data_IF_515691404276
#
_entry.id   IF_515691404276
#
_cell.length_a   1.000
_cell.length_b   1.000
_cell.length_c   1.000
_cell.angle_alpha   90.00
_cell.angle_beta   90.00
_cell.angle_gamma   90.00
#
_symmetry.space_group_name_H-M   'P 1'
#
loop_
_entity.id
_entity.type
_entity.pdbx_description
1 polymer ?
#
# COMPACT_ATOMS: atom_id res chain seq x y z
N UNK A 1 -4.63 -2.05 7.53
CA UNK A 1 -3.48 -2.59 6.94
C UNK A 1 -3.25 -3.84 8.09
N UNK A 2 -2.67 -4.68 6.79
CA UNK A 2 -2.46 -6.02 7.49
C UNK A 2 -1.33 -6.75 6.88
N UNK A 3 -0.05 -7.23 7.37
CA UNK A 3 1.34 -7.35 7.18
C UNK A 3 1.28 -8.90 7.40
N UNK A 4 1.75 -10.12 7.04
CA UNK A 4 2.17 -11.65 7.12
C UNK A 4 3.48 -11.54 8.08
N UNK A 5 4.22 -10.74 7.72
CA UNK A 5 5.35 -11.06 8.50
C UNK A 5 6.12 -9.82 8.80
N UNK A 6 6.62 -9.10 10.37
CA UNK A 6 7.18 -8.10 10.16
C UNK A 6 8.42 -7.87 11.39
N UNK A 7 9.46 -7.68 10.38
CA UNK A 7 11.10 -8.40 11.34
C UNK A 7 11.26 -7.00 11.45
N UNK A 8 12.96 -7.05 12.43
CA UNK A 8 13.67 -5.79 13.04
C UNK A 8 13.96 -4.60 12.01
N UNK A 9 14.41 -3.93 12.55
CA UNK A 9 14.12 -2.30 11.00
C UNK A 9 13.24 -2.16 10.53
N UNK A 10 12.16 -2.49 10.74
CA UNK A 10 11.10 -2.29 9.82
C UNK A 10 10.45 -3.01 8.48
N UNK A 11 11.34 -4.20 8.11
CA UNK A 11 10.95 -4.58 7.33
C UNK A 11 9.90 -5.62 7.29
N UNK A 12 8.80 -5.74 6.05
CA UNK A 12 7.86 -5.99 6.46
C UNK A 12 7.64 -7.35 5.13
N UNK A 13 6.77 -8.60 5.12
CA UNK A 13 6.41 -9.23 3.97
C UNK A 13 5.01 -9.39 3.75
N UNK A 14 4.62 -9.06 2.72
CA UNK A 14 2.95 -9.95 2.70
C UNK A 14 1.97 -8.85 2.98
N UNK A 15 2.32 -7.60 2.26
CA UNK A 15 1.75 -6.63 2.53
C UNK A 15 0.25 -6.24 2.06
N UNK A 16 -1.07 -6.10 3.00
CA UNK A 16 -2.03 -5.81 2.31
C UNK A 16 -2.66 -4.26 3.07
N UNK A 17 -3.05 -3.68 1.97
CA UNK A 17 -3.62 -1.59 2.28
C UNK A 17 -4.94 -1.52 1.62
N UNK A 18 -5.91 -1.43 2.58
CA UNK A 18 -6.79 -0.55 1.81
C UNK A 18 -6.60 0.87 1.79
N UNK A 19 -6.62 1.27 1.28
CA UNK A 19 -6.98 3.45 1.37
C UNK A 19 -8.04 3.64 0.61
N UNK A 20 -9.05 4.18 1.65
CA UNK A 20 -10.56 4.46 1.81
C UNK A 20 -10.21 6.14 1.62
N UNK A 21 -9.04 6.73 1.80
CA UNK A 21 -9.21 8.43 1.51
C UNK A 21 -9.36 9.15 0.82
N UNK A 22 -9.27 8.29 -0.52
CA UNK A 22 -10.36 9.18 -1.61
C UNK A 22 -11.63 7.82 -1.87
N UNK A 23 -12.78 8.40 -1.06
CA UNK A 23 -14.00 7.84 -1.25
C UNK A 23 -15.11 7.25 -2.99
N UNK A 24 -14.28 8.29 -3.89
CA UNK A 24 -14.61 7.82 -5.17
C UNK A 24 -14.07 6.68 -5.60
N UNK A 25 -12.26 6.76 -5.34
CA UNK A 25 -11.88 5.60 -6.21
C UNK A 25 -10.82 5.22 -4.70
N UNK A 26 -11.71 4.40 -4.02
CA UNK A 26 -11.20 3.38 -2.99
C UNK A 26 -9.86 2.13 -3.30
N UNK A 27 -8.59 1.99 -2.97
CA UNK A 27 -7.34 1.28 -3.45
C UNK A 27 -6.82 0.75 -2.56
N UNK A 28 -6.28 -0.56 -3.27
CA UNK A 28 -5.80 -1.82 -2.34
C UNK A 28 -4.87 -2.16 -3.34
N UNK A 29 -3.64 -1.66 -1.83
CA UNK A 29 -2.30 -2.08 -2.38
C UNK A 29 -2.12 -3.13 -1.64
N UNK A 30 -1.50 -4.35 -2.54
CA UNK A 30 -0.76 -5.29 -2.25
C UNK A 30 1.02 -5.31 -2.59
N UNK A 31 1.84 -5.76 -2.11
CA UNK A 31 3.08 -6.19 -1.97
C UNK A 31 4.14 -7.18 -1.51
N UNK A 32 4.52 -7.71 -2.28
CA UNK A 32 5.64 -8.82 -1.52
C UNK A 32 6.52 -8.08 -0.54
N UNK A 33 7.01 -6.88 -0.64
CA UNK A 33 8.22 -6.59 0.75
C UNK A 33 7.75 -5.44 0.58
N UNK A 34 7.88 -4.40 1.63
CA UNK A 34 7.90 -3.41 2.42
C UNK A 34 8.92 -3.12 3.56
N UNK A 35 9.19 -1.80 3.85
CA UNK A 35 9.75 -0.87 4.72
C UNK A 35 9.20 0.30 5.06
N UNK A 36 8.54 0.42 6.41
CA UNK A 36 8.50 1.73 7.28
C UNK A 36 9.81 2.39 7.59
N UNK A 37 9.55 3.40 7.43
CA UNK A 37 10.37 4.28 7.57
C UNK A 37 9.66 5.88 8.47
N UNK A 38 10.26 6.28 9.19
CA UNK A 38 9.90 7.51 9.75
C UNK A 38 10.73 8.63 9.04
N UNK A 39 10.29 9.86 8.96
CA UNK A 39 10.72 11.01 8.01
C UNK A 39 9.94 12.15 8.74
N UNK A 40 10.65 12.96 8.66
CA UNK A 40 10.59 14.48 8.99
C UNK A 40 8.64 15.07 8.61
N UNK A 41 8.39 14.52 7.77
CA UNK A 41 6.98 14.46 7.24
C UNK A 41 6.08 13.28 7.42
N UNK A 42 6.22 12.53 8.67
CA UNK A 42 5.68 11.14 9.02
C UNK A 42 5.90 9.95 8.67
N UNK A 43 5.44 8.80 8.87
CA UNK A 43 5.43 7.44 8.93
C UNK A 43 5.11 7.10 7.32
N UNK A 44 6.03 6.59 6.22
CA UNK A 44 6.08 6.35 4.79
C UNK A 44 6.22 4.62 4.96
N UNK A 45 5.48 4.15 3.90
CA UNK A 45 5.70 2.48 3.67
C UNK A 45 6.56 2.51 2.32
N UNK A 46 7.56 1.90 1.99
CA UNK A 46 8.02 1.60 0.63
C UNK A 46 7.78 0.62 0.83
N UNK A 47 7.32 -0.04 -0.57
CA UNK A 47 6.73 -0.85 -0.82
C UNK A 47 7.08 -1.76 -2.14
N UNK A 48 7.45 -3.06 -2.62
CA UNK A 48 8.08 -3.69 -3.74
C UNK A 48 7.39 -4.84 -3.83
N UNK A 49 7.50 -4.81 -5.80
CA UNK A 49 6.98 -6.17 -6.04
C UNK A 49 5.72 -6.32 -6.04
N UNK A 50 4.74 -5.09 -6.07
CA UNK A 50 3.32 -5.10 -6.07
C UNK A 50 2.43 -4.69 -6.84
N UNK A 51 1.14 -4.67 -6.83
CA UNK A 51 0.08 -3.54 -7.09
C UNK A 51 -0.70 -2.75 -6.54
N UNK A 52 -1.62 -2.33 -7.34
CA UNK A 52 -2.42 -1.14 -6.71
C UNK A 52 -4.08 -1.82 -7.86
N UNK A 53 -4.96 -2.11 -6.78
CA UNK A 53 -6.41 -2.18 -7.24
C UNK A 53 -7.06 -1.03 -6.98
N UNK A 54 -7.77 -0.25 -8.05
CA UNK A 54 -8.38 0.86 -7.91
C UNK A 54 -9.94 0.33 -8.14
N UNK A 55 -11.58 0.28 -7.73
CA UNK A 55 -12.34 0.43 -7.82
C UNK A 55 -13.13 1.54 -8.17
N UNK A 56 -13.92 1.36 -9.56
CA UNK A 56 -14.28 2.28 -9.81
C UNK A 56 -16.23 2.33 -9.17
N UNK A 57 -16.56 3.08 -8.27
CA UNK A 57 -17.41 2.49 -7.21
C UNK A 57 -19.13 2.46 -8.02
N UNK A 58 -18.95 2.59 -8.98
CA UNK A 58 -20.49 3.08 -9.92
C UNK A 58 -20.42 1.82 -11.05
N UNK A 59 -19.33 1.46 -11.63
CA UNK A 59 -19.36 0.16 -12.03
C UNK A 59 -18.70 -0.72 -11.92
N UNK A 60 -18.32 -1.21 -11.36
CA UNK A 60 -17.11 -1.84 -10.02
C UNK A 60 -16.15 -2.43 -11.34
N UNK A 61 -15.60 -1.65 -11.69
CA UNK A 61 -14.97 -2.18 -13.31
C UNK A 61 -13.12 -1.79 -12.01
N UNK A 62 -12.71 -2.95 -12.19
CA UNK A 62 -11.24 -3.11 -11.47
C UNK A 62 -10.47 -3.09 -12.01
N UNK A 63 -9.15 -1.76 -12.22
CA UNK A 63 -8.08 -1.24 -12.74
C UNK A 63 -7.02 -2.00 -11.71
N UNK A 64 -5.90 -2.88 -12.55
CA UNK A 64 -5.01 -3.23 -11.66
C UNK A 64 -3.77 -2.56 -12.61
N UNK A 65 -2.70 -1.53 -11.72
CA UNK A 65 -1.43 -1.32 -12.03
C UNK A 65 -0.27 -1.91 -11.23
N UNK A 66 0.26 -2.25 -11.73
CA UNK A 66 1.70 -2.96 -11.02
C UNK A 66 2.76 -2.21 -11.18
N UNK A 67 3.94 -2.63 -10.03
CA UNK A 67 4.96 -1.77 -9.86
C UNK A 67 5.65 -3.16 -8.97
N UNK A 68 7.20 -2.29 -9.36
CA UNK A 68 8.21 -2.57 -9.14
C UNK A 68 8.38 -2.19 -7.70
N UNK A 69 8.47 -0.94 -7.35
CA UNK A 69 8.15 -0.12 -6.49
C UNK A 69 6.78 1.13 -5.94
N UNK A 70 7.05 1.60 -5.06
CA UNK A 70 6.09 2.72 -4.94
C UNK A 70 6.27 3.42 -3.35
N UNK A 71 5.82 4.30 -2.96
CA UNK A 71 5.73 4.67 -1.28
C UNK A 71 4.18 5.03 -1.22
N UNK A 72 4.08 5.20 -0.16
CA UNK A 72 2.35 5.55 0.40
C UNK A 72 3.37 6.27 2.26
N UNK A 73 2.12 7.20 2.05
CA UNK A 73 2.26 8.27 3.51
C UNK A 73 0.76 7.25 4.46
N UNK A 74 1.58 6.41 5.48
CA UNK A 74 0.59 6.15 6.73
C UNK A 74 0.26 6.76 7.34
N UNK A 75 1.00 8.50 7.71
CA UNK A 75 0.61 8.74 8.83
C UNK A 75 -0.88 9.96 9.31
N UNK A 76 -1.19 10.07 7.97
CA UNK A 76 -2.57 10.90 7.57
C UNK A 76 -3.73 9.90 7.50
#
# INVERSE_FOLDING_TARGET
IYVDEARPGGYLLGILINDYRNGKYPETYMAQRGLIRETDAGPVLQLANGNIQRVARYTGKVDIIRFDQTVINVGD
#
